data_IF_994318799155
#
_entry.id   IF_994318799155
#
_cell.length_a   1.000
_cell.length_b   1.000
_cell.length_c   1.000
_cell.angle_alpha   90.00
_cell.angle_beta   90.00
_cell.angle_gamma   90.00
#
_symmetry.space_group_name_H-M   'P 1'
#
loop_
_entity.id
_entity.type
_entity.pdbx_description
1 polymer ?
#
# COMPACT_ATOMS: atom_id res chain seq x y z
N UNK A 1 36.00 -4.38 -34.50
CA UNK A 1 36.74 -3.42 -33.37
C UNK A 1 36.33 -3.24 -32.92
N UNK A 2 35.54 -4.31 -31.65
CA UNK A 2 35.38 -4.32 -30.23
C UNK A 2 36.40 -3.30 -29.22
N UNK A 3 35.70 -2.19 -29.27
CA UNK A 3 36.93 -1.40 -27.80
C UNK A 3 36.18 -2.50 -26.91
N UNK A 4 37.74 -3.00 -26.23
CA UNK A 4 37.61 -3.44 -24.91
C UNK A 4 38.23 -2.37 -24.00
N UNK A 5 37.17 -1.86 -23.51
CA UNK A 5 37.15 -1.00 -22.53
C UNK A 5 37.61 -1.36 -21.15
N UNK A 6 38.14 -1.36 -20.54
CA UNK A 6 38.88 -1.74 -19.33
C UNK A 6 37.58 -1.39 -18.47
N UNK A 7 37.20 -2.12 -17.46
CA UNK A 7 36.19 -2.09 -16.76
C UNK A 7 36.08 -0.78 -15.34
N UNK A 8 35.34 -0.05 -15.71
CA UNK A 8 35.23 1.34 -14.92
C UNK A 8 34.95 0.11 -12.95
N UNK A 9 35.95 0.52 -12.16
CA UNK A 9 36.12 -0.07 -11.12
C UNK A 9 35.65 0.94 -10.17
N UNK A 10 34.59 0.28 -9.35
CA UNK A 10 34.20 1.46 -8.17
C UNK A 10 34.61 0.80 -7.03
N UNK A 11 34.73 1.88 -6.02
CA UNK A 11 35.11 1.58 -4.86
C UNK A 11 33.68 0.57 -4.08
N UNK A 12 33.88 -0.45 -3.02
CA UNK A 12 33.04 -0.95 -2.20
C UNK A 12 31.70 -0.24 -1.73
N UNK A 13 31.71 1.11 -1.38
CA UNK A 13 30.90 1.91 -0.87
C UNK A 13 30.24 2.31 -2.40
N UNK A 14 30.73 2.65 -2.67
CA UNK A 14 29.80 2.87 -4.52
C UNK A 14 29.10 1.66 -5.31
N UNK A 15 29.74 0.52 -4.83
CA UNK A 15 29.22 -0.28 -5.41
C UNK A 15 27.91 -0.95 -4.55
N UNK A 16 27.99 -0.87 -3.25
CA UNK A 16 26.90 -1.69 -2.21
C UNK A 16 25.56 -0.44 -2.34
N UNK A 17 26.21 1.04 -2.44
CA UNK A 17 25.28 2.02 -2.80
C UNK A 17 24.49 1.68 -4.06
N UNK A 18 25.03 1.00 -5.55
CA UNK A 18 24.52 1.13 -6.91
C UNK A 18 23.89 -0.23 -6.69
N UNK A 19 24.03 -1.18 -5.72
CA UNK A 19 23.66 -2.66 -6.04
C UNK A 19 22.28 -2.18 -4.90
N UNK A 20 21.93 -1.27 -3.89
CA UNK A 20 20.72 -1.17 -2.97
C UNK A 20 20.05 -0.62 -3.94
N UNK A 21 20.32 0.49 -4.77
CA UNK A 21 19.74 1.09 -5.90
C UNK A 21 19.08 0.50 -6.86
N UNK A 22 19.59 -0.40 -7.73
CA UNK A 22 19.44 -1.70 -8.51
C UNK A 22 18.59 -2.77 -7.98
N UNK A 23 18.66 -3.71 -7.03
CA UNK A 23 17.87 -4.55 -5.95
C UNK A 23 16.74 -3.65 -5.55
N UNK A 24 16.80 -2.04 -5.04
CA UNK A 24 15.40 -2.00 -4.70
C UNK A 24 15.07 -0.30 -5.65
N UNK A 25 14.22 -0.97 -6.54
CA UNK A 25 13.53 0.08 -7.38
C UNK A 25 12.24 0.19 -7.45
N UNK A 26 11.92 0.91 -8.24
CA UNK A 26 9.94 1.48 -8.08
C UNK A 26 9.39 0.54 -9.33
N UNK A 27 10.26 -0.48 -9.91
CA UNK A 27 9.34 -1.62 -11.08
C UNK A 27 9.24 -2.84 -10.11
N UNK A 28 10.50 -2.89 -9.26
CA UNK A 28 9.99 -3.78 -8.42
C UNK A 28 9.34 -4.00 -7.24
N UNK A 29 9.15 -2.37 -6.47
CA UNK A 29 8.22 -2.32 -5.37
C UNK A 29 6.76 -2.56 -6.34
N UNK A 30 6.53 -1.89 -7.17
CA UNK A 30 5.03 -2.06 -8.13
C UNK A 30 4.50 -3.42 -7.83
N UNK A 31 5.66 -4.55 -9.12
CA UNK A 31 5.46 -5.45 -9.07
C UNK A 31 5.33 -6.36 -8.09
N UNK A 32 5.74 -6.37 -6.98
CA UNK A 32 5.20 -6.96 -5.85
C UNK A 32 3.57 -6.48 -5.44
N UNK A 33 2.78 -5.54 -5.14
CA UNK A 33 1.66 -4.79 -5.18
C UNK A 33 0.64 -4.85 -6.29
N UNK A 34 1.40 -5.41 -7.97
CA UNK A 34 0.28 -5.18 -8.88
C UNK A 34 -0.67 -6.42 -9.02
N UNK A 35 -0.83 -7.38 -7.63
CA UNK A 35 -1.50 -8.03 -7.69
C UNK A 35 -3.18 -7.51 -6.84
N UNK A 36 -3.04 -6.62 -6.28
CA UNK A 36 -3.91 -5.40 -5.33
C UNK A 36 -4.85 -4.94 -6.61
N UNK A 37 -4.11 -4.66 -7.16
CA UNK A 37 -4.40 -3.50 -8.88
C UNK A 37 -6.41 -4.38 -8.98
N UNK A 38 -7.23 -3.66 -8.64
CA UNK A 38 -8.62 -4.17 -9.14
C UNK A 38 -9.64 -5.05 -8.09
N UNK A 39 -8.51 -5.33 -7.15
CA UNK A 39 -9.18 -5.99 -5.77
C UNK A 39 -10.27 -5.61 -4.99
N UNK A 40 -11.52 -6.08 -5.04
CA UNK A 40 -12.55 -5.78 -4.30
C UNK A 40 -13.03 -6.67 -3.11
N UNK A 41 -13.06 -5.63 -2.13
CA UNK A 41 -14.21 -5.91 -0.89
C UNK A 41 -14.83 -5.74 -0.08
N UNK A 42 -15.60 -6.16 0.75
CA UNK A 42 -16.76 -5.27 1.59
C UNK A 42 -17.05 -5.01 2.83
N UNK A 43 -17.01 -3.98 3.21
CA UNK A 43 -17.29 -3.52 4.62
C UNK A 43 -18.88 -3.64 5.16
N UNK A 44 -19.43 -4.08 6.04
CA UNK A 44 -20.26 -3.92 6.90
C UNK A 44 -21.37 -5.61 6.09
N UNK A 45 -22.48 -5.32 6.56
CA UNK A 45 -23.67 -4.33 6.93
C UNK A 45 -23.23 -3.80 8.95
N UNK A 46 -22.47 -2.43 9.16
CA UNK A 46 -22.69 -2.20 10.16
C UNK A 46 -23.46 -1.37 11.00
N UNK A 47 -23.84 -1.28 12.07
CA UNK A 47 -24.69 -0.18 12.95
C UNK A 47 -24.28 1.22 13.07
N UNK A 48 -24.73 2.29 12.65
CA UNK A 48 -23.92 3.48 13.04
C UNK A 48 -25.01 4.73 13.07
N UNK A 49 -24.60 5.82 13.69
CA UNK A 49 -25.63 7.03 14.22
C UNK A 49 -26.22 6.63 15.72
N UNK A 50 -27.24 7.60 16.42
CA UNK A 50 -28.00 7.13 17.60
C UNK A 50 -28.60 5.93 17.53
N UNK A 51 -28.37 5.42 18.26
CA UNK A 51 -28.80 3.86 19.11
C UNK A 51 -28.92 2.74 17.65
N UNK A 52 -27.75 3.01 17.06
CA UNK A 52 -27.38 2.44 15.71
C UNK A 52 -28.64 1.78 14.72
N UNK A 53 -29.37 2.58 14.41
CA UNK A 53 -30.68 2.68 14.10
C UNK A 53 -30.43 2.77 12.31
N UNK A 54 -29.10 3.31 11.88
CA UNK A 54 -28.76 3.52 10.34
C UNK A 54 -27.75 2.38 10.34
N UNK A 55 -27.60 1.79 9.18
CA UNK A 55 -26.86 0.77 8.71
C UNK A 55 -25.79 1.39 7.48
N UNK A 56 -24.72 0.80 7.39
CA UNK A 56 -23.75 1.48 6.67
C UNK A 56 -23.03 -0.10 5.93
N UNK A 57 -22.92 0.05 4.72
CA UNK A 57 -22.15 -1.10 4.14
C UNK A 57 -21.15 -0.12 2.98
N UNK A 58 -20.45 -0.72 2.56
CA UNK A 58 -19.75 -0.26 1.45
C UNK A 58 -18.65 -1.26 0.48
N UNK A 59 -18.89 -1.33 -0.55
CA UNK A 59 -17.72 -2.25 -1.30
C UNK A 59 -16.36 -1.16 -1.61
N UNK A 60 -15.24 -1.26 -1.75
CA UNK A 60 -14.11 -0.98 -1.99
C UNK A 60 -13.67 -1.87 -2.70
N UNK A 61 -12.84 -0.87 -3.89
CA UNK A 61 -11.75 -1.84 -4.95
C UNK A 61 -10.81 -0.71 -4.80
N UNK A 62 -9.46 -1.70 -5.25
CA UNK A 62 -8.07 -1.00 -5.42
C UNK A 62 -8.26 -0.38 -6.32
N UNK A 63 -7.09 0.60 -6.97
CA UNK A 63 -6.36 1.07 -8.01
C UNK A 63 -5.34 0.78 -8.40
N UNK A 64 -4.68 1.36 -9.60
CA UNK A 64 -3.41 0.78 -9.77
C UNK A 64 -2.73 1.69 -8.34
N UNK A 65 -1.65 0.64 -8.20
CA UNK A 65 -0.66 1.30 -7.41
C UNK A 65 0.07 2.23 -8.29
N UNK A 66 1.00 3.51 -7.76
CA UNK A 66 2.02 4.22 -7.78
C UNK A 66 3.50 4.15 -6.62
N UNK A 67 4.39 4.17 -7.00
CA UNK A 67 5.48 4.28 -6.08
C UNK A 67 5.90 5.91 -6.80
N UNK A 68 6.96 6.67 -5.25
CA UNK A 68 7.72 7.50 -5.32
C UNK A 68 9.00 7.12 -4.76
N UNK A 69 10.03 6.65 -5.08
CA UNK A 69 11.61 6.95 -4.68
C UNK A 69 12.17 7.73 -3.87
N UNK A 70 12.52 8.10 -2.94
CA UNK A 70 13.66 9.07 -2.27
C UNK A 70 15.13 8.11 -1.83
N UNK A 71 16.09 8.69 -2.06
CA UNK A 71 17.28 8.00 -2.07
C UNK A 71 18.17 9.15 -0.86
N UNK A 72 18.28 8.82 0.54
CA UNK A 72 19.06 9.76 1.65
C UNK A 72 20.06 8.46 2.12
N UNK A 73 19.84 8.98 3.21
CA UNK A 73 20.45 7.93 4.16
C UNK A 73 20.07 6.58 3.83
N UNK A 74 18.89 6.36 3.40
CA UNK A 74 18.20 4.72 3.33
C UNK A 74 17.55 4.85 1.84
N UNK A 75 17.48 3.73 1.17
CA UNK A 75 16.55 4.10 0.30
C UNK A 75 14.83 3.62 0.84
N UNK A 76 14.19 4.87 0.88
CA UNK A 76 12.73 4.89 1.00
C UNK A 76 12.16 5.02 0.29
N UNK A 77 10.44 4.64 0.12
CA UNK A 77 9.35 4.85 -0.70
C UNK A 77 8.05 4.99 -0.40
N UNK A 78 7.62 5.68 -1.12
CA UNK A 78 5.93 6.12 -1.03
C UNK A 78 5.01 5.70 -2.11
N UNK A 79 4.43 4.51 -1.68
CA UNK A 79 3.67 3.59 -2.30
C UNK A 79 2.00 4.56 -2.22
N UNK A 80 1.82 4.87 -3.05
CA UNK A 80 -0.06 5.34 -3.10
C UNK A 80 -1.29 4.42 -4.14
N UNK A 81 -2.25 3.71 -3.41
CA UNK A 81 -3.04 2.64 -3.62
C UNK A 81 -4.56 3.51 -3.59
N UNK A 82 -4.56 3.75 -5.01
CA UNK A 82 -5.87 5.11 -5.39
C UNK A 82 -7.24 3.36 -4.63
N UNK A 83 -8.26 4.15 -4.21
CA UNK A 83 -9.74 3.51 -3.97
C UNK A 83 -10.72 4.35 -4.41
N UNK A 84 -11.66 3.17 -4.93
CA UNK A 84 -12.60 3.94 -5.26
C UNK A 84 -14.16 2.84 -4.04
N UNK A 85 -14.57 3.97 -3.23
CA UNK A 85 -15.64 3.46 -2.74
C UNK A 85 -16.90 3.67 -2.89
N UNK A 86 -17.99 2.44 -2.90
CA UNK A 86 -19.05 2.98 -3.03
C UNK A 86 -20.02 2.09 -1.69
N UNK A 87 -20.35 3.41 -0.95
CA UNK A 87 -20.89 3.44 0.25
C UNK A 87 -22.43 3.39 -0.24
N UNK A 88 -23.02 2.89 0.94
CA UNK A 88 -24.85 2.78 1.33
C UNK A 88 -24.92 3.21 2.41
N UNK A 89 -25.45 3.67 2.91
CA UNK A 89 -25.81 4.52 4.13
C UNK A 89 -27.58 4.47 4.39
N UNK A 90 -28.02 3.28 4.73
CA UNK A 90 -29.41 2.81 4.92
C UNK A 90 -30.07 3.10 6.27
N UNK A 91 -31.19 4.37 6.24
CA UNK A 91 -32.01 4.92 7.33
C UNK A 91 -33.15 4.07 7.86
N UNK A 92 -33.51 3.07 7.22
CA UNK A 92 -34.73 2.31 7.17
C UNK A 92 -35.76 3.15 6.78
N UNK A 93 -35.55 4.47 6.50
CA UNK A 93 -37.24 5.43 6.15
C UNK A 93 -36.63 5.71 4.53
N UNK A 94 -35.24 5.94 4.46
CA UNK A 94 -34.33 6.36 3.17
C UNK A 94 -33.00 6.03 2.77
N UNK A 95 -32.83 5.52 1.65
CA UNK A 95 -30.99 4.68 1.42
C UNK A 95 -30.47 5.72 0.58
N UNK A 96 -28.87 6.26 1.38
CA UNK A 96 -28.01 7.24 0.54
C UNK A 96 -27.29 6.38 0.05
N UNK A 97 -26.80 6.68 -1.26
CA UNK A 97 -25.47 5.85 -2.01
C UNK A 97 -24.77 7.08 -2.35
N UNK A 98 -23.31 6.91 -1.90
CA UNK A 98 -22.43 7.82 -2.00
C UNK A 98 -21.34 7.33 -2.64
N UNK A 99 -20.82 7.59 -3.83
CA UNK A 99 -19.49 7.51 -4.65
C UNK A 99 -18.21 7.70 -4.33
N UNK A 100 -17.18 7.72 -3.51
CA UNK A 100 -16.28 8.43 -2.90
C UNK A 100 -14.74 7.63 -3.66
N UNK A 101 -13.77 8.85 -3.72
CA UNK A 101 -12.49 8.48 -3.68
C UNK A 101 -11.59 8.36 -2.72
N UNK A 102 -10.25 7.68 -2.75
CA UNK A 102 -9.35 7.87 -1.27
C UNK A 102 -8.05 7.01 -1.91
N UNK A 103 -7.23 7.41 -0.87
CA UNK A 103 -6.39 6.67 -1.52
C UNK A 103 -5.28 6.16 0.05
N UNK A 104 -4.88 5.13 -0.33
CA UNK A 104 -3.62 4.52 0.88
C UNK A 104 -2.33 4.98 0.77
N UNK A 105 -1.52 5.66 1.52
CA UNK A 105 -0.34 5.68 1.68
C UNK A 105 0.67 4.57 2.69
N UNK A 106 1.53 4.05 2.08
CA UNK A 106 2.15 3.08 2.45
C UNK A 106 3.68 3.59 2.49
N UNK A 107 4.47 3.65 3.25
CA UNK A 107 6.06 3.76 3.81
C UNK A 107 6.78 2.42 3.53
N UNK A 108 7.46 2.74 2.81
CA UNK A 108 8.60 1.23 2.69
C UNK A 108 10.01 1.94 2.87
N UNK A 109 11.25 1.23 3.36
CA UNK A 109 12.22 1.58 3.39
C UNK A 109 13.05 -0.12 2.99
N UNK A 110 14.16 0.36 2.41
CA UNK A 110 14.95 -0.80 2.06
C UNK A 110 15.96 -1.13 3.11
N UNK A 111 16.30 -1.93 3.74
CA UNK A 111 17.59 -2.32 4.82
C UNK A 111 18.22 -3.49 4.14
N UNK A 112 19.32 -3.75 4.64
CA UNK A 112 20.26 -4.68 5.00
C UNK A 112 20.05 -5.35 5.93
N UNK A 113 20.51 -6.56 5.96
CA UNK A 113 20.63 -7.70 7.11
C UNK A 113 21.25 -8.73 7.04
N UNK A 114 21.50 -9.40 7.95
CA UNK A 114 22.77 -10.81 7.59
C UNK A 114 21.61 -11.77 7.21
N UNK A 115 22.59 -12.70 6.79
CA UNK A 115 24.15 -13.02 6.38
C UNK A 115 24.13 -12.21 4.85
N UNK A 116 23.81 -11.81 4.09
CA UNK A 116 23.17 -10.75 3.00
C UNK A 116 21.93 -10.51 2.26
N UNK A 117 20.87 -9.99 3.14
CA UNK A 117 19.83 -10.06 2.51
C UNK A 117 19.34 -8.59 2.17
N UNK A 118 18.56 -7.99 1.32
CA UNK A 118 18.11 -7.09 0.74
C UNK A 118 16.55 -6.93 1.49
N UNK A 119 15.69 -6.12 2.93
CA UNK A 119 14.88 -6.10 3.01
C UNK A 119 14.13 -5.04 3.07
N UNK A 120 12.53 -5.25 2.42
CA UNK A 120 11.83 -3.89 2.10
C UNK A 120 10.78 -3.98 3.50
N UNK A 121 10.94 -3.32 3.97
CA UNK A 121 10.54 -3.20 5.02
C UNK A 121 9.07 -2.15 4.97
N UNK A 122 8.24 -2.46 5.38
CA UNK A 122 6.46 -2.06 5.24
C UNK A 122 5.80 -0.99 6.84
N UNK A 123 6.41 -0.20 6.88
CA UNK A 123 5.67 0.75 7.67
C UNK A 123 3.89 -0.18 7.90
N UNK A 124 3.29 -0.35 9.39
CA UNK A 124 1.79 -1.06 8.92
C UNK A 124 1.10 -0.17 9.37
N UNK A 125 0.05 0.00 8.32
CA UNK A 125 -0.68 0.93 7.89
C UNK A 125 -1.94 1.08 9.24
N UNK A 126 -2.12 2.63 9.56
CA UNK A 126 -2.91 3.22 10.10
C UNK A 126 -4.27 3.50 9.76
N UNK A 127 -4.97 4.10 10.42
CA UNK A 127 -6.32 5.07 9.77
C UNK A 127 -6.05 6.46 9.27
N UNK A 128 -4.84 6.66 9.38
CA UNK A 128 -4.31 8.37 9.17
C UNK A 128 -3.82 8.37 7.39
N UNK A 129 -3.13 6.83 7.01
CA UNK A 129 -2.64 6.08 5.87
C UNK A 129 -3.59 6.20 5.58
N UNK A 130 -4.76 6.04 5.41
CA UNK A 130 -6.47 5.95 4.36
C UNK A 130 -6.69 7.36 4.57
N UNK A 131 -6.89 8.19 3.18
CA UNK A 131 -7.64 9.23 2.80
C UNK A 131 -8.98 8.53 2.14
N UNK A 132 -10.12 9.11 2.27
CA UNK A 132 -11.22 9.25 1.83
C UNK A 132 -11.95 10.74 1.56
N UNK A 133 -12.53 10.66 0.35
CA UNK A 133 -12.72 12.16 0.12
C UNK A 133 -13.98 12.32 -0.36
N UNK A 134 -14.60 12.22 0.85
CA UNK A 134 -16.08 12.59 0.87
C UNK A 134 -17.14 14.02 0.50
N UNK A 135 -17.49 14.42 -0.58
CA UNK A 135 -18.26 15.19 -1.12
C UNK A 135 -18.99 15.63 -0.10
N UNK A 136 -18.97 16.62 0.74
CA UNK A 136 -19.59 17.18 2.00
C UNK A 136 -20.61 18.12 1.65
N UNK A 137 -20.86 18.94 0.36
CA UNK A 137 -21.10 20.16 -0.10
C UNK A 137 -22.82 19.52 -0.14
N UNK A 138 -23.27 18.42 -0.30
CA UNK A 138 -24.73 18.08 -0.39
C UNK A 138 -25.43 17.37 0.84
N UNK A 139 -24.52 17.18 1.81
CA UNK A 139 -24.90 16.15 2.99
C UNK A 139 -24.99 17.09 4.31
N UNK A 140 -26.67 17.19 4.69
CA UNK A 140 -26.83 18.56 5.87
C UNK A 140 -27.11 17.31 6.99
N UNK A 141 -27.12 17.95 8.23
CA UNK A 141 -27.88 17.63 9.66
C UNK A 141 -27.33 16.75 10.04
N UNK A 142 -28.22 15.38 10.24
CA UNK A 142 -27.99 13.96 11.06
C UNK A 142 -27.14 13.17 10.05
N UNK A 143 -27.60 13.35 8.74
CA UNK A 143 -26.67 12.67 8.07
C UNK A 143 -25.26 12.65 7.56
N UNK A 144 -24.65 14.56 7.79
CA UNK A 144 -23.45 14.53 8.38
C UNK A 144 -22.87 13.95 9.19
N UNK A 145 -23.00 13.55 10.62
CA UNK A 145 -22.89 13.09 11.73
C UNK A 145 -22.14 10.80 11.42
N UNK A 146 -24.00 10.96 10.42
CA UNK A 146 -23.43 9.44 9.99
C UNK A 146 -22.42 9.29 9.24
N UNK A 147 -22.46 9.84 7.97
CA UNK A 147 -21.11 10.03 7.51
C UNK A 147 -19.98 9.89 8.05
N UNK A 148 -19.42 11.31 8.91
CA UNK A 148 -18.13 11.06 9.59
C UNK A 148 -17.45 9.81 10.48
N UNK A 149 -19.00 9.15 11.35
CA UNK A 149 -18.49 8.11 11.53
C UNK A 149 -18.32 6.98 10.93
N UNK A 150 -19.38 6.44 9.73
CA UNK A 150 -18.57 5.60 8.83
C UNK A 150 -17.70 5.65 8.36
N UNK A 151 -16.92 7.25 8.11
CA UNK A 151 -15.47 7.25 7.16
C UNK A 151 -14.28 6.90 8.06
N UNK A 152 -14.97 7.27 9.58
CA UNK A 152 -13.75 6.69 10.43
C UNK A 152 -13.34 5.14 10.86
N UNK A 153 -14.56 4.30 10.48
CA UNK A 153 -14.74 2.75 10.57
C UNK A 153 -14.27 2.59 8.81
N UNK A 154 -14.58 2.35 8.48
CA UNK A 154 -13.56 2.49 6.74
C UNK A 154 -12.56 2.82 7.17
N UNK A 155 -11.99 3.79 7.39
CA UNK A 155 -10.27 4.06 7.35
C UNK A 155 -9.50 3.09 7.85
N UNK A 156 -10.49 2.72 9.80
CA UNK A 156 -10.23 1.80 9.97
C UNK A 156 -10.35 -0.11 9.51
N UNK A 157 -11.05 -0.23 8.74
CA UNK A 157 -11.51 -1.28 8.12
C UNK A 157 -10.37 -1.63 6.82
N UNK A 158 -10.38 -0.44 5.99
CA UNK A 158 -8.79 -0.40 5.15
C UNK A 158 -7.77 -0.80 5.49
N UNK A 159 -7.38 0.00 6.68
CA UNK A 159 -6.18 -0.28 7.49
C UNK A 159 -5.83 -1.56 7.72
N UNK A 160 -6.47 -2.30 8.37
CA UNK A 160 -6.35 -3.47 8.82
C UNK A 160 -6.59 -4.60 7.34
N UNK A 161 -7.09 -4.38 6.60
CA UNK A 161 -7.25 -5.28 5.30
C UNK A 161 -5.82 -5.00 4.58
N UNK A 162 -5.33 -4.03 4.68
CA UNK A 162 -4.25 -3.41 4.04
C UNK A 162 -3.05 -4.61 4.18
N UNK A 163 -2.93 -4.40 6.45
CA UNK A 163 -2.46 -4.92 7.22
C UNK A 163 -2.32 -6.76 6.81
N UNK A 164 -3.14 -6.87 6.39
CA UNK A 164 -3.44 -8.57 6.32
C UNK A 164 -2.66 -8.87 4.67
N UNK A 165 -2.66 -8.51 4.07
CA UNK A 165 -2.57 -8.23 2.72
C UNK A 165 -1.14 -8.19 2.22
N UNK A 166 -0.31 -7.64 3.10
CA UNK A 166 1.07 -7.31 3.29
C UNK A 166 1.68 -8.48 3.55
N UNK A 167 0.96 -9.21 4.76
CA UNK A 167 1.62 -10.16 5.66
C UNK A 167 1.48 -11.29 4.17
N UNK A 168 0.49 -11.16 3.74
CA UNK A 168 0.78 -12.57 2.68
C UNK A 168 2.17 -13.23 2.33
N UNK A 169 2.04 -14.16 2.06
CA UNK A 169 3.24 -15.57 2.01
C UNK A 169 3.86 -14.72 0.67
N UNK A 170 3.20 -14.34 -0.67
CA UNK A 170 3.61 -13.99 -1.86
C UNK A 170 4.39 -12.40 -1.79
N UNK A 171 4.24 -11.50 -0.83
CA UNK A 171 4.22 -10.32 -0.81
C UNK A 171 5.16 -9.97 0.45
N UNK A 172 5.47 -11.10 1.15
CA UNK A 172 6.27 -11.57 2.39
C UNK A 172 7.55 -11.86 1.64
N UNK A 173 7.52 -13.08 0.66
CA UNK A 173 8.70 -13.46 -0.38
C UNK A 173 9.01 -12.17 -1.26
N UNK A 174 8.36 -11.30 -1.75
CA UNK A 174 8.51 -10.21 -3.08
C UNK A 174 9.72 -9.38 -2.13
N UNK A 175 8.96 -8.92 -1.00
CA UNK A 175 10.03 -7.69 -0.19
C UNK A 175 11.48 -8.57 0.80
N UNK A 176 11.62 -9.73 0.65
CA UNK A 176 12.68 -10.61 1.12
C UNK A 176 13.57 -10.98 0.44
N UNK A 177 14.92 -9.86 -0.29
CA UNK A 177 15.90 -10.55 -1.55
C UNK A 177 17.05 -11.13 -0.56
N UNK A 178 16.82 -12.59 -0.78
CA UNK A 178 18.10 -13.47 -0.36
C UNK A 178 19.21 -13.39 -1.26
N UNK A 179 20.49 -12.56 -0.97
CA UNK A 179 21.23 -12.24 -1.75
C UNK A 179 22.08 -13.29 -2.04
N UNK A 180 22.71 -13.82 -0.57
CA UNK A 180 23.54 -15.13 -0.28
C UNK A 180 22.91 -16.04 -1.17
N UNK A 181 21.70 -17.01 -0.90
CA UNK A 181 21.18 -17.79 -1.91
C UNK A 181 21.32 -17.45 -3.22
N UNK A 182 21.22 -15.96 -3.76
CA UNK A 182 21.19 -15.75 -5.65
C UNK A 182 22.89 -16.29 -5.94
N UNK A 183 24.04 -15.46 -4.93
CA UNK A 183 25.76 -15.61 -5.30
C UNK A 183 26.08 -17.24 -5.47
N UNK A 184 25.40 -18.29 -4.65
CA UNK A 184 25.32 -19.23 -4.42
C UNK A 184 24.59 -20.42 -5.42
N UNK A 185 23.51 -19.71 -5.76
CA UNK A 185 22.99 -20.37 -7.17
C UNK A 185 23.80 -19.85 -8.41
N UNK A 186 24.66 -18.79 -9.05
CA UNK A 186 25.20 -18.11 -9.85
C UNK A 186 26.76 -19.04 -9.67
N UNK A 187 27.52 -19.61 -8.81
CA UNK A 187 28.62 -19.82 -8.36
C UNK A 187 28.43 -21.83 -8.70
N UNK A 188 27.18 -21.92 -8.34
CA UNK A 188 26.93 -23.62 -9.22
C UNK A 188 26.79 -23.58 -10.45
N UNK A 189 27.90 -24.04 -11.37
CA UNK A 189 28.60 -24.53 -12.43
C UNK A 189 27.59 -26.06 -12.61
#
# INVERSE_FOLDING_TARGET
MEENSAPNYLSYEEFGRCFLEYAASEERILGAFAQLTGTAFDFGPIGVGPARLAKASAEVRLGQPSVRRHIDELISFDLFIPLDVNMLIDLAIDRHRFQVDGTIHLRLTARTAEPLRVVIDIAEPRPGDVRINVATDTIRGQLLRIVASVDQEIRRFIARYIAREIRKPHIAAARDIDVAARLDAAWKL
#
